data_IF_857800716777
#
_entry.id   IF_857800716777
#
_cell.length_a   1.000
_cell.length_b   1.000
_cell.length_c   1.000
_cell.angle_alpha   90.00
_cell.angle_beta   90.00
_cell.angle_gamma   90.00
#
_symmetry.space_group_name_H-M   'P 1'
#
loop_
_entity.id
_entity.type
_entity.pdbx_description
1 polymer ?
#
# COMPACT_ATOMS: atom_id res chain seq x y z
N UNK A 1 -30.47 41.87 17.92
CA UNK A 1 -29.30 40.81 17.76
C UNK A 1 -28.50 40.68 16.88
N UNK A 2 -27.14 40.69 16.91
CA UNK A 2 -26.52 40.55 16.14
C UNK A 2 -25.46 39.25 16.81
N UNK A 3 -25.87 37.84 15.88
CA UNK A 3 -25.62 36.98 15.83
C UNK A 3 -23.84 36.84 15.79
N UNK A 4 -22.89 36.54 16.85
CA UNK A 4 -21.51 36.58 16.73
C UNK A 4 -21.34 35.81 15.41
N UNK A 5 -20.86 35.80 14.24
CA UNK A 5 -20.35 35.16 13.57
C UNK A 5 -19.30 34.89 13.78
N UNK A 6 -19.00 33.63 13.95
CA UNK A 6 -17.39 32.66 14.14
C UNK A 6 -16.55 32.53 12.70
N UNK A 7 -15.61 33.15 12.94
CA UNK A 7 -14.99 32.78 11.69
C UNK A 7 -15.12 32.15 10.60
N UNK A 8 -15.49 30.69 10.79
CA UNK A 8 -15.53 29.99 10.28
C UNK A 8 -17.11 29.80 8.61
N UNK A 9 -17.98 30.86 9.82
CA UNK A 9 -19.13 30.87 9.30
C UNK A 9 -18.84 32.12 7.88
N UNK A 10 -17.46 32.73 7.95
CA UNK A 10 -17.51 33.88 6.90
C UNK A 10 -16.65 33.00 5.65
N UNK A 11 -15.92 32.09 5.86
CA UNK A 11 -15.48 30.88 4.71
C UNK A 11 -16.57 30.86 3.69
N UNK A 12 -17.29 30.00 4.73
CA UNK A 12 -18.78 29.46 3.71
C UNK A 12 -19.16 29.94 2.51
N UNK A 13 -18.65 31.93 2.65
CA UNK A 13 -19.64 32.54 1.60
C UNK A 13 -18.61 33.00 0.21
N UNK A 14 -17.25 32.13 0.37
CA UNK A 14 -16.21 32.53 -0.31
C UNK A 14 -15.37 31.49 -1.37
N UNK A 15 -15.61 30.35 -1.29
CA UNK A 15 -15.03 29.08 -1.51
C UNK A 15 -15.11 27.86 -1.33
N UNK A 16 -15.68 27.19 -1.75
CA UNK A 16 -16.03 25.30 -1.47
C UNK A 16 -14.83 25.25 -1.95
N UNK A 17 -14.53 24.57 -0.37
CA UNK A 17 -13.30 23.86 -0.16
C UNK A 17 -13.31 22.29 -0.89
N UNK A 18 -12.81 21.79 -1.61
CA UNK A 18 -13.07 20.67 -2.11
C UNK A 18 -12.06 19.34 -1.97
N UNK A 19 -12.02 18.06 -1.34
CA UNK A 19 -10.87 17.01 -1.43
C UNK A 19 -11.29 16.10 -2.42
N UNK A 20 -9.73 15.98 -3.01
CA UNK A 20 -9.76 15.06 -4.03
C UNK A 20 -8.44 13.98 -4.00
N UNK A 21 -8.43 12.86 -4.41
CA UNK A 21 -7.15 12.03 -4.23
C UNK A 21 -6.20 11.96 -5.35
N UNK A 22 -6.85 13.06 -6.14
CA UNK A 22 -5.85 13.37 -7.30
C UNK A 22 -4.55 14.30 -6.84
N UNK A 23 -3.74 13.83 -7.36
CA UNK A 23 -2.49 14.53 -6.79
C UNK A 23 -2.77 16.17 -7.64
N UNK A 24 -2.16 17.27 -7.08
CA UNK A 24 -2.04 18.26 -7.75
C UNK A 24 -3.68 18.99 -8.47
N UNK A 25 -4.13 18.69 -7.29
CA UNK A 25 -5.75 19.37 -7.56
C UNK A 25 -5.98 20.93 -7.31
N UNK A 26 -5.35 21.55 -6.22
CA UNK A 26 -5.25 22.64 -6.06
C UNK A 26 -4.29 23.33 -6.87
N UNK A 27 -4.96 23.89 -8.37
CA UNK A 27 -3.90 24.85 -9.06
C UNK A 27 -3.98 26.29 -8.60
N UNK A 28 -4.84 26.85 -7.63
CA UNK A 28 -4.37 28.23 -6.97
C UNK A 28 -4.51 28.53 -5.44
N UNK A 29 -3.48 29.24 -5.28
CA UNK A 29 -3.70 29.89 -3.61
C UNK A 29 -5.03 29.91 -2.88
N UNK A 30 -5.46 28.63 -1.91
CA UNK A 30 -7.09 29.19 -1.11
C UNK A 30 -6.39 29.95 -0.32
N UNK A 31 -6.71 31.32 0.30
CA UNK A 31 -6.67 31.74 1.53
C UNK A 31 -7.94 31.58 2.63
N UNK A 32 -7.34 30.76 3.59
CA UNK A 32 -8.59 30.48 4.83
C UNK A 32 -8.23 31.68 5.95
N UNK A 33 -9.68 32.47 6.23
CA UNK A 33 -9.09 33.25 7.74
C UNK A 33 -9.93 32.50 8.68
N UNK A 34 -8.70 32.11 9.45
CA UNK A 34 -8.64 31.71 10.88
C UNK A 34 -9.31 32.69 11.93
N UNK A 35 -9.73 33.50 11.51
CA UNK A 35 -9.51 34.40 12.80
C UNK A 35 -8.39 35.23 13.66
N UNK A 36 -8.60 36.39 14.06
CA UNK A 36 -7.39 36.75 15.53
C UNK A 36 -6.34 37.66 14.92
N UNK A 37 -6.54 37.94 13.32
CA UNK A 37 -5.51 38.22 12.08
C UNK A 37 -4.46 36.86 11.60
N UNK A 38 -4.87 35.52 11.66
CA UNK A 38 -3.95 34.81 11.47
C UNK A 38 -4.91 33.71 9.86
N UNK A 39 -4.05 33.42 8.81
CA UNK A 39 -4.45 33.35 7.88
C UNK A 39 -3.81 31.43 7.43
N UNK A 40 -4.89 30.61 7.33
CA UNK A 40 -3.78 29.61 6.57
C UNK A 40 -4.25 29.47 4.72
N UNK A 41 -2.80 29.42 4.14
CA UNK A 41 -2.61 28.84 2.92
C UNK A 41 -2.37 27.92 2.36
N UNK A 42 -3.98 27.23 1.62
CA UNK A 42 -3.30 25.74 0.84
C UNK A 42 -2.93 26.04 -0.72
N UNK A 43 -1.71 25.75 -1.02
CA UNK A 43 -0.66 25.69 -1.79
C UNK A 43 -1.33 25.59 -3.28
N UNK A 44 -0.53 25.21 -4.20
CA UNK A 44 -0.64 24.36 -4.97
C UNK A 44 0.00 22.92 -5.02
N UNK A 45 -0.65 21.54 -4.76
CA UNK A 45 0.32 20.44 -4.73
C UNK A 45 1.27 19.92 -5.24
N UNK A 46 2.87 20.00 -4.93
CA UNK A 46 3.78 19.34 -5.54
C UNK A 46 3.54 17.79 -5.93
N UNK A 47 3.97 17.46 -7.49
CA UNK A 47 4.00 16.36 -7.64
C UNK A 47 5.24 15.64 -7.20
N UNK A 48 5.12 14.46 -6.68
CA UNK A 48 6.46 13.45 -5.99
C UNK A 48 7.01 12.56 -6.89
N UNK A 49 8.17 13.19 -7.81
CA UNK A 49 8.68 11.80 -8.81
C UNK A 49 8.92 11.06 -7.93
N UNK A 50 8.92 9.51 -8.85
CA UNK A 50 8.75 8.35 -8.53
C UNK A 50 7.79 7.63 -7.73
N UNK A 51 6.96 8.09 -7.52
CA UNK A 51 5.52 7.32 -7.07
C UNK A 51 4.56 6.33 -8.04
N UNK A 52 4.66 5.48 -7.63
CA UNK A 52 3.64 4.76 -8.59
C UNK A 52 2.20 5.23 -8.93
N UNK A 53 1.70 6.12 -7.98
CA UNK A 53 0.62 6.74 -8.00
C UNK A 53 0.62 7.88 -9.44
N UNK A 54 1.83 8.20 -9.94
CA UNK A 54 1.83 9.05 -11.19
C UNK A 54 1.40 8.60 -12.53
N UNK A 55 1.62 6.85 -12.28
CA UNK A 55 1.13 6.23 -13.85
C UNK A 55 0.13 5.44 -13.81
N UNK A 56 -0.60 6.03 -12.66
CA UNK A 56 -2.00 5.64 -12.68
C UNK A 56 -3.25 6.60 -12.98
N UNK A 57 -4.11 6.20 -14.10
CA UNK A 57 -5.47 6.81 -13.74
C UNK A 57 -6.65 7.05 -12.55
N UNK A 58 -7.26 7.82 -12.98
CA UNK A 58 -7.75 8.38 -11.37
C UNK A 58 -9.06 7.48 -11.03
N UNK A 59 -8.86 6.37 -12.17
CA UNK A 59 -9.99 5.03 -11.39
C UNK A 59 -9.14 3.98 -10.41
N UNK A 60 -7.99 4.14 -11.21
CA UNK A 60 -6.78 3.47 -10.30
C UNK A 60 -6.16 3.93 -9.28
N UNK A 61 -6.21 5.25 -8.92
CA UNK A 61 -5.83 5.72 -7.68
C UNK A 61 -6.96 5.67 -6.75
N UNK A 62 -8.04 5.13 -6.79
CA UNK A 62 -9.29 5.04 -6.12
C UNK A 62 -8.96 3.51 -5.76
N UNK A 63 -8.40 2.70 -6.27
CA UNK A 63 -8.03 1.25 -5.74
C UNK A 63 -6.53 1.33 -4.42
N UNK A 64 -5.81 2.36 -5.33
CA UNK A 64 -4.52 2.33 -4.44
C UNK A 64 -4.40 3.09 -3.16
N UNK A 65 -5.42 4.19 -3.49
CA UNK A 65 -5.60 4.94 -1.61
C UNK A 65 -6.32 4.09 -0.87
N UNK A 66 -6.18 3.92 -0.10
CA UNK A 66 -6.63 3.13 1.20
C UNK A 66 -7.92 4.03 1.75
N UNK A 67 -8.81 3.31 1.26
CA UNK A 67 -10.52 4.21 2.12
C UNK A 67 -10.82 3.79 3.46
N UNK A 68 -10.31 2.52 4.31
CA UNK A 68 -10.59 2.15 4.82
C UNK A 68 -8.84 1.50 6.04
N UNK A 69 -9.06 1.22 7.16
CA UNK A 69 -7.53 0.41 7.72
C UNK A 69 -7.21 -0.66 6.94
N UNK A 70 -5.90 -0.56 6.57
CA UNK A 70 -5.16 -1.04 5.78
C UNK A 70 -5.56 -2.72 6.51
N UNK A 71 -5.90 -3.79 5.66
CA UNK A 71 -5.79 -5.43 6.39
C UNK A 71 -3.93 -5.93 5.90
N UNK A 72 -3.06 -6.45 6.99
CA UNK A 72 -1.94 -6.85 6.19
C UNK A 72 -2.75 -8.14 5.66
N UNK A 73 -1.71 -8.82 4.95
CA UNK A 73 -1.74 -9.81 4.47
C UNK A 73 -0.18 -10.91 4.86
N UNK A 74 -0.65 -11.88 5.17
CA UNK A 74 0.89 -12.56 4.97
C UNK A 74 0.79 -14.00 4.21
N UNK A 75 1.92 -13.66 3.46
CA UNK A 75 2.28 -15.35 2.79
C UNK A 75 3.47 -15.88 3.12
N UNK A 76 3.54 -17.12 3.32
CA UNK A 76 4.89 -18.04 3.42
C UNK A 76 5.14 -18.49 1.92
N UNK A 77 6.21 -17.73 1.31
CA UNK A 77 7.24 -17.61 0.33
C UNK A 77 8.48 -18.38 0.19
N UNK A 78 8.41 -19.30 -0.37
CA UNK A 78 9.36 -20.05 -0.61
C UNK A 78 10.38 -19.43 -1.66
N UNK A 79 11.67 -20.16 -2.41
CA UNK A 79 12.43 -19.46 -3.09
C UNK A 79 11.58 -20.30 -4.67
N UNK A 80 12.01 -19.10 -5.56
CA UNK A 80 11.29 -19.25 -6.81
C UNK A 80 9.63 -19.10 -7.11
N UNK A 81 8.76 -18.27 -5.80
CA UNK A 81 8.24 -18.01 -5.86
C UNK A 81 7.78 -16.68 -5.52
N UNK A 82 6.63 -15.80 -5.94
CA UNK A 82 6.57 -14.45 -5.86
C UNK A 82 5.20 -14.17 -5.64
N UNK A 83 5.24 -12.73 -5.07
CA UNK A 83 3.28 -12.47 -5.00
C UNK A 83 3.57 -10.80 -5.95
N UNK A 84 2.47 -11.50 -6.59
CA UNK A 84 2.16 -9.77 -7.40
C UNK A 84 1.28 -8.91 -7.00
N UNK A 85 1.68 -8.11 -6.81
CA UNK A 85 0.68 -6.25 -6.60
C UNK A 85 -0.28 -6.08 -7.35
N UNK A 86 -1.47 -6.31 -7.71
CA UNK A 86 -1.85 -6.61 -8.86
C UNK A 86 -1.80 -6.62 -10.06
N UNK A 87 -0.64 -5.25 -10.91
CA UNK A 87 0.04 -5.44 -12.22
C UNK A 87 1.03 -4.76 -12.01
N UNK A 88 0.87 -3.96 -10.68
CA UNK A 88 1.69 -2.63 -10.77
C UNK A 88 3.35 -2.91 -9.95
N UNK A 89 3.38 -4.51 -9.10
CA UNK A 89 5.01 -4.74 -8.27
C UNK A 89 4.78 -6.43 -8.52
N UNK A 90 5.63 -6.51 -8.28
CA UNK A 90 5.99 -8.28 -7.98
C UNK A 90 7.20 -8.40 -6.92
N UNK A 91 7.08 -9.18 -5.64
CA UNK A 91 8.04 -9.01 -4.67
C UNK A 91 8.35 -10.62 -4.87
N UNK A 92 9.51 -11.23 -5.08
CA UNK A 92 9.71 -12.53 -5.74
C UNK A 92 10.77 -12.82 -4.24
N UNK A 93 11.17 -14.48 -3.75
CA UNK A 93 11.86 -14.72 -2.82
C UNK A 93 12.80 -15.85 -3.69
N UNK A 94 14.51 -15.70 -3.87
CA UNK A 94 15.17 -16.39 -5.07
C UNK A 94 16.26 -16.93 -4.47
N UNK A 95 17.20 -17.41 -5.44
CA UNK A 95 18.47 -17.67 -4.84
C UNK A 95 18.15 -19.02 -3.55
N UNK A 96 19.00 -19.76 -3.14
CA UNK A 96 19.00 -20.61 -2.05
C UNK A 96 18.95 -20.07 -0.71
N UNK A 97 17.54 -19.75 -0.34
CA UNK A 97 17.35 -19.12 1.18
C UNK A 97 16.03 -19.87 1.81
N UNK A 98 16.08 -20.10 3.03
CA UNK A 98 14.63 -20.70 3.44
C UNK A 98 13.60 -19.66 3.42
N UNK A 99 12.81 -20.47 2.99
CA UNK A 99 11.03 -19.84 3.08
C UNK A 99 10.97 -18.21 3.63
N UNK A 100 10.24 -17.40 3.65
CA UNK A 100 10.11 -16.41 4.56
C UNK A 100 8.67 -16.36 4.46
N UNK A 101 8.04 -15.05 5.44
CA UNK A 101 7.12 -14.52 5.61
C UNK A 101 6.44 -13.25 5.26
N UNK A 102 6.08 -13.03 4.00
CA UNK A 102 6.29 -11.41 3.58
C UNK A 102 4.65 -11.25 3.81
N UNK A 103 4.83 -9.83 4.63
CA UNK A 103 2.85 -9.51 5.27
C UNK A 103 3.39 -8.31 4.71
N UNK A 104 2.04 -7.55 3.42
CA UNK A 104 1.83 -7.00 2.74
C UNK A 104 0.94 -5.97 3.30
N UNK A 105 1.39 -4.67 3.47
CA UNK A 105 0.53 -3.58 4.01
C UNK A 105 0.25 -2.80 2.80
N UNK A 106 -0.80 -2.94 1.86
CA UNK A 106 -1.23 -2.19 0.53
C UNK A 106 -2.85 -2.18 0.81
N UNK A 107 -3.31 -1.57 -0.34
CA UNK A 107 -4.93 -0.89 -0.19
C UNK A 107 -5.53 -2.39 -0.25
N UNK A 108 -6.48 -2.48 0.79
CA UNK A 108 -7.04 -3.79 0.53
C UNK A 108 -7.82 -4.48 -0.35
N UNK A 109 -8.39 -3.33 -1.42
CA UNK A 109 -8.83 -3.37 -3.12
C UNK A 109 -7.61 -3.73 -4.01
N UNK A 110 -6.86 -3.93 -3.74
CA UNK A 110 -5.33 -4.05 -4.82
C UNK A 110 -5.68 -5.51 -4.27
N UNK A 111 -5.35 -6.48 -5.70
CA UNK A 111 -5.66 -7.83 -5.39
C UNK A 111 -3.64 -8.17 -5.18
N UNK A 112 -3.76 -8.98 -4.36
CA UNK A 112 -2.13 -9.95 -4.00
C UNK A 112 -2.45 -11.15 -4.64
N UNK A 113 -1.48 -11.61 -5.56
CA UNK A 113 -1.38 -12.86 -6.42
C UNK A 113 -0.53 -13.85 -6.22
N UNK A 114 -0.43 -14.79 -5.43
CA UNK A 114 0.84 -15.81 -5.43
C UNK A 114 0.85 -16.72 -6.92
N UNK A 115 2.23 -16.45 -7.21
CA UNK A 115 2.38 -17.39 -9.10
C UNK A 115 4.05 -17.73 -8.42
N UNK A 116 4.49 -18.75 -9.35
CA UNK A 116 5.28 -18.72 -9.51
C UNK A 116 6.19 -17.46 -10.49
N UNK A 117 7.77 -17.74 -10.12
CA UNK A 117 8.31 -17.02 -10.92
C UNK A 117 8.59 -16.59 -12.26
N UNK A 118 8.96 -18.07 -12.74
CA UNK A 118 8.61 -18.48 -13.99
C UNK A 118 6.96 -18.09 -14.49
N UNK A 119 6.49 -18.14 -14.12
CA UNK A 119 4.92 -17.83 -14.87
C UNK A 119 4.62 -16.27 -14.72
N UNK A 120 5.47 -15.36 -14.12
CA UNK A 120 4.79 -13.84 -14.01
C UNK A 120 4.61 -13.51 -15.47
N UNK A 121 4.86 -13.63 -16.21
CA UNK A 121 5.13 -12.50 -17.42
C UNK A 121 3.79 -13.36 -18.56
N UNK A 122 3.94 -14.69 -18.04
CA UNK A 122 2.35 -15.13 -18.63
C UNK A 122 1.43 -14.49 -18.14
N UNK A 123 1.35 -14.87 -16.51
CA UNK A 123 0.02 -14.09 -15.93
C UNK A 123 -0.18 -12.69 -15.98
N UNK A 124 0.56 -11.49 -16.29
CA UNK A 124 0.59 -10.53 -16.89
C UNK A 124 -0.13 -10.84 -18.00
N UNK A 125 0.43 -11.32 -19.37
CA UNK A 125 -0.10 -10.93 -20.48
C UNK A 125 -1.59 -11.67 -20.38
N UNK A 126 -1.87 -12.93 -19.51
CA UNK A 126 -3.29 -13.57 -19.77
C UNK A 126 -4.01 -12.50 -18.57
N UNK A 127 -3.83 -11.63 -17.69
CA UNK A 127 -4.81 -11.27 -16.70
C UNK A 127 -5.03 -9.85 -16.34
N UNK A 128 -3.36 -9.27 -16.64
CA UNK A 128 -3.63 -7.66 -16.35
C UNK A 128 -4.89 -7.35 -16.70
N UNK A 129 -5.24 -6.19 -15.92
CA UNK A 129 -6.95 -5.56 -15.94
C UNK A 129 -8.19 -6.64 -15.97
N UNK A 130 -7.93 -7.95 -15.65
CA UNK A 130 -8.71 -8.76 -14.86
C UNK A 130 -8.46 -9.10 -13.54
N UNK A 131 -7.77 -10.06 -13.83
CA UNK A 131 -7.41 -11.04 -12.02
C UNK A 131 -6.44 -9.91 -11.26
N UNK A 132 -5.61 -9.72 -12.03
CA UNK A 132 -4.53 -8.67 -11.85
C UNK A 132 -4.92 -7.53 -11.78
N UNK A 133 -5.08 -7.03 -11.06
CA UNK A 133 -5.75 -5.41 -10.58
C UNK A 133 -5.50 -4.49 -9.39
N UNK A 134 -5.09 -3.34 -9.26
CA UNK A 134 -4.72 -2.33 -10.97
C UNK A 134 -3.98 -2.85 -11.80
N UNK A 135 -3.50 -3.04 -12.71
CA UNK A 135 -4.33 -1.90 -14.12
C UNK A 135 -5.61 -2.43 -14.07
N UNK A 136 -6.63 -1.09 -14.25
CA UNK A 136 -7.93 -1.56 -14.91
C UNK A 136 -8.17 -1.05 -16.21
N UNK A 137 -9.35 -1.99 -16.74
CA UNK A 137 -9.50 -1.88 -17.79
C UNK A 137 -8.86 -3.19 -18.95
N UNK A 138 -8.28 -2.11 -20.48
CA UNK A 138 -7.79 -2.97 -21.07
C UNK A 138 -6.11 -3.15 -20.48
N UNK A 139 -5.84 -3.98 -20.23
CA UNK A 139 -4.67 -4.78 -19.54
C UNK A 139 -3.14 -4.68 -19.92
N UNK A 140 -3.47 -5.12 -21.87
CA UNK A 140 -2.48 -4.80 -22.43
C UNK A 140 -1.63 -3.16 -23.07
N UNK A 141 -2.58 -2.58 -23.22
CA UNK A 141 -2.89 -1.07 -23.36
C UNK A 141 -2.46 -0.29 -22.02
N UNK A 142 -2.75 -0.67 -21.18
CA UNK A 142 -2.33 -0.26 -19.39
C UNK A 142 -0.71 -0.51 -18.68
N UNK A 143 -0.43 -2.03 -19.61
CA UNK A 143 0.91 -2.16 -19.10
C UNK A 143 2.02 -1.44 -20.25
N UNK A 144 1.59 -1.32 -20.95
CA UNK A 144 2.48 -0.56 -22.43
C UNK A 144 2.15 0.97 -21.56
N UNK A 145 1.56 1.63 -21.12
CA UNK A 145 1.40 2.86 -20.68
C UNK A 145 2.42 2.72 -19.11
N UNK A 146 2.33 1.88 -18.29
CA UNK A 146 3.14 1.69 -16.95
C UNK A 146 4.37 1.53 -17.59
N UNK A 147 4.69 0.90 -18.99
CA UNK A 147 6.34 0.54 -19.24
C UNK A 147 7.05 -0.50 -18.46
N UNK A 148 8.10 -0.58 -18.65
CA UNK A 148 8.97 -1.65 -18.34
C UNK A 148 9.06 -1.77 -16.46
N UNK A 149 9.53 -2.72 -16.21
CA UNK A 149 9.92 -3.19 -15.05
C UNK A 149 11.53 -3.35 -14.85
N UNK A 150 11.92 -2.94 -13.71
CA UNK A 150 13.35 -2.83 -13.21
C UNK A 150 13.38 -3.63 -12.09
N UNK A 151 14.66 -4.49 -11.51
CA UNK A 151 14.98 -5.35 -10.55
C UNK A 151 15.65 -4.41 -9.32
N UNK A 152 14.98 -4.70 -8.16
CA UNK A 152 15.46 -4.23 -7.12
C UNK A 152 16.18 -5.91 -6.40
N UNK A 153 17.18 -6.06 -6.38
CA UNK A 153 17.42 -6.99 -5.67
C UNK A 153 18.24 -7.32 -4.11
N UNK A 154 17.29 -7.35 -3.15
CA UNK A 154 17.49 -7.23 -1.54
C UNK A 154 17.99 -8.09 -0.72
N UNK A 155 19.59 -8.00 -0.07
CA UNK A 155 19.23 -9.16 1.00
C UNK A 155 19.11 -8.64 2.49
N UNK A 156 18.06 -9.42 3.02
CA UNK A 156 17.64 -8.86 4.28
C UNK A 156 17.88 -10.27 5.44
N UNK A 157 18.67 -10.07 6.41
CA UNK A 157 19.23 -10.98 7.93
C UNK A 157 17.99 -10.98 8.31
N UNK A 158 17.23 -12.02 8.61
CA UNK A 158 15.87 -12.61 9.03
C UNK A 158 16.45 -12.30 11.25
N UNK A 159 15.48 -11.84 11.76
CA UNK A 159 15.21 -11.93 12.92
C UNK A 159 14.51 -13.19 13.98
N UNK A 160 14.26 -13.93 13.11
CA UNK A 160 13.22 -15.48 13.39
C UNK A 160 11.87 -14.72 13.23
N UNK A 161 11.19 -16.06 13.77
CA UNK A 161 9.70 -16.09 13.05
C UNK A 161 8.37 -15.73 13.80
N UNK A 162 9.14 -14.31 14.88
CA UNK A 162 8.12 -13.48 15.68
C UNK A 162 8.25 -11.97 15.02
N UNK A 163 9.72 -11.81 14.36
CA UNK A 163 9.65 -10.32 14.74
C UNK A 163 10.23 -10.18 12.71
N UNK A 164 9.65 -8.99 12.20
CA UNK A 164 9.99 -8.15 11.03
C UNK A 164 11.30 -8.00 11.29
N UNK A 165 12.20 -8.16 10.29
CA UNK A 165 13.72 -7.83 10.07
C UNK A 165 13.53 -6.94 9.25
N UNK A 166 12.80 -6.39 8.69
CA UNK A 166 13.25 -5.24 7.74
C UNK A 166 11.53 -4.74 6.71
N UNK A 167 10.87 -3.61 6.85
CA UNK A 167 10.21 -3.05 6.13
C UNK A 167 10.91 -2.67 4.41
N UNK A 168 10.24 -3.46 3.34
CA UNK A 168 10.67 -2.77 2.29
C UNK A 168 8.91 -1.88 1.51
N UNK A 169 9.73 -0.74 1.29
CA UNK A 169 8.67 0.41 1.13
C UNK A 169 8.81 0.50 -0.78
N UNK A 170 7.95 0.70 -1.09
CA UNK A 170 7.24 0.67 -2.56
C UNK A 170 6.58 1.92 -2.54
N UNK A 171 7.28 2.90 -2.85
CA UNK A 171 6.58 4.16 -3.07
C UNK A 171 5.09 4.32 -3.88
N UNK A 172 4.05 5.10 -3.52
CA UNK A 172 3.34 5.07 -3.55
C UNK A 172 1.92 4.26 -3.57
N UNK A 173 2.60 2.64 -2.92
CA UNK A 173 1.90 1.83 -3.54
C UNK A 173 1.22 1.02 -1.66
N UNK A 174 2.33 0.87 -0.94
CA UNK A 174 2.37 0.51 0.80
C UNK A 174 3.87 0.38 0.84
N UNK A 175 4.06 -1.17 1.63
CA UNK A 175 5.17 -1.64 2.12
C UNK A 175 5.08 -2.95 2.58
N UNK A 176 5.83 -3.82 2.14
CA UNK A 176 6.33 -5.48 2.51
C UNK A 176 7.04 -5.69 4.10
N UNK A 177 6.75 -6.00 4.77
CA UNK A 177 7.26 -6.66 6.08
C UNK A 177 8.00 -8.12 6.11
N UNK A 178 9.21 -8.38 5.93
CA UNK A 178 9.87 -9.13 5.43
C UNK A 178 10.24 -9.89 7.27
N UNK A 179 9.95 -11.18 7.82
CA UNK A 179 9.96 -11.96 8.70
C UNK A 179 10.31 -13.68 8.24
N UNK A 180 11.59 -14.11 9.20
CA UNK A 180 11.80 -15.24 8.88
C UNK A 180 13.24 -15.56 9.72
N UNK A 181 14.21 -16.68 9.18
CA UNK A 181 15.19 -17.19 10.10
C UNK A 181 16.02 -17.25 8.91
N UNK A 182 17.26 -16.35 9.08
CA UNK A 182 18.85 -16.68 8.23
C UNK A 182 18.39 -15.77 6.94
N UNK A 183 19.30 -15.66 6.20
CA UNK A 183 19.66 -14.58 4.49
C UNK A 183 18.57 -14.91 4.20
N UNK A 184 17.73 -13.73 3.75
CA UNK A 184 16.42 -13.56 2.40
C UNK A 184 16.92 -12.80 1.22
N UNK A 185 17.02 -13.36 -0.17
CA UNK A 185 17.14 -13.31 -0.82
C UNK A 185 15.96 -12.38 -1.45
N UNK A 186 15.79 -11.33 -1.49
CA UNK A 186 14.11 -10.69 -2.54
C UNK A 186 14.31 -9.72 -3.20
N UNK A 187 13.61 -10.19 -4.14
CA UNK A 187 13.67 -9.23 -5.52
C UNK A 187 12.10 -8.75 -6.02
N UNK A 188 12.45 -7.19 -5.80
CA UNK A 188 11.18 -6.55 -5.91
C UNK A 188 11.82 -5.95 -7.75
N UNK A 189 10.40 -5.98 -7.97
CA UNK A 189 10.18 -5.75 -9.73
C UNK A 189 9.12 -4.21 -9.54
N UNK A 190 9.22 -3.40 -10.02
CA UNK A 190 8.32 -2.06 -10.00
C UNK A 190 8.75 -1.62 -11.39
N UNK A 191 7.48 -0.81 -11.77
CA UNK A 191 7.75 0.22 -13.02
C UNK A 191 9.46 1.41 -13.05
N UNK A 192 9.80 1.15 -14.03
CA UNK A 192 11.38 2.25 -14.22
C UNK A 192 10.70 3.51 -13.38
N UNK A 193 11.58 3.75 -12.83
CA UNK A 193 11.44 5.53 -11.62
C UNK A 193 11.27 5.32 -10.38
N UNK A 194 10.62 3.99 -10.30
CA UNK A 194 9.93 4.05 -8.99
C UNK A 194 10.94 3.74 -7.95
N UNK A 195 10.52 4.61 -7.03
CA UNK A 195 11.43 4.07 -5.60
C UNK A 195 10.93 2.56 -4.56
N UNK A 196 12.42 2.52 -4.66
CA UNK A 196 12.00 0.70 -3.69
C UNK A 196 12.94 1.96 -2.26
N UNK A 197 12.61 1.33 -1.22
CA UNK A 197 13.69 1.28 0.10
C UNK A 197 13.19 0.54 1.10
N UNK A 198 14.71 0.46 1.55
CA UNK A 198 14.60 -0.74 3.16
C UNK A 198 14.56 0.46 4.19
N UNK A 199 13.69 0.13 4.94
CA UNK A 199 14.05 0.72 6.23
C UNK A 199 13.35 -0.34 7.67
N UNK A 200 13.52 -0.09 8.86
CA UNK A 200 13.20 -0.54 10.32
C UNK A 200 11.69 -0.42 9.92
N UNK A 201 10.99 -2.19 11.07
CA UNK A 201 10.15 -2.30 10.22
C UNK A 201 8.79 -1.55 11.15
N UNK A 202 7.92 -0.88 10.52
CA UNK A 202 6.88 0.57 11.58
C UNK A 202 6.03 -0.81 12.28
N UNK A 203 5.78 -2.26 11.84
CA UNK A 203 5.08 -3.11 12.73
C UNK A 203 5.42 -4.26 13.06
N UNK A 204 6.58 -4.55 13.77
CA UNK A 204 7.19 -5.56 13.60
C UNK A 204 6.92 -6.96 13.91
N UNK A 205 5.58 -7.10 14.99
CA UNK A 205 5.06 -8.54 14.98
C UNK A 205 3.52 -8.54 14.74
N UNK A 206 3.23 -8.03 13.51
CA UNK A 206 1.86 -8.18 13.04
C UNK A 206 2.00 -9.49 12.26
N UNK A 207 3.21 -10.10 12.10
CA UNK A 207 3.37 -11.26 11.75
C UNK A 207 2.50 -12.21 12.00
N UNK A 208 2.02 -12.55 13.75
CA UNK A 208 1.70 -13.71 14.28
C UNK A 208 -0.30 -13.46 13.85
N UNK A 209 -0.44 -12.13 13.65
CA UNK A 209 -2.10 -12.26 13.32
C UNK A 209 -2.62 -12.27 12.37
N UNK A 210 -2.07 -12.64 10.98
CA UNK A 210 -2.21 -12.84 9.72
C UNK A 210 -1.65 -14.20 9.01
N UNK A 211 -2.73 -15.21 9.49
CA UNK A 211 -2.32 -15.91 8.10
C UNK A 211 -3.00 -15.83 6.86
N UNK A 212 -2.30 -16.10 5.47
CA UNK A 212 -3.72 -15.90 4.13
C UNK A 212 -3.95 -16.84 4.19
N UNK A 213 -5.58 -17.15 3.47
CA UNK A 213 -5.71 -18.21 2.34
C UNK A 213 -6.46 -17.80 0.98
N UNK A 214 -5.31 -18.31 0.04
CA UNK A 214 -5.78 -18.31 -0.76
C UNK A 214 -6.96 -18.58 -1.83
N UNK A 215 -7.79 -17.66 -2.30
CA UNK A 215 -8.75 -18.71 -2.19
C UNK A 215 -9.33 -18.52 -4.03
N UNK A 216 -8.34 -18.23 -4.49
CA UNK A 216 -7.91 -18.26 -6.64
C UNK A 216 -8.30 -16.84 -6.79
N UNK A 217 -9.19 -16.14 -6.28
CA UNK A 217 -9.82 -14.87 -6.59
C UNK A 217 -9.32 -13.66 -5.50
N UNK A 218 -8.98 -13.90 -4.26
CA UNK A 218 -8.74 -12.77 -3.44
C UNK A 218 -7.54 -13.96 -2.65
N UNK A 219 -6.82 -12.93 -2.13
CA UNK A 219 -6.11 -13.65 -0.89
C UNK A 219 -6.95 -12.53 0.24
N UNK A 220 -7.19 -13.61 1.04
CA UNK A 220 -7.89 -12.87 2.75
C UNK A 220 -7.68 -13.36 3.28
N UNK A 221 -7.40 -12.72 4.93
CA UNK A 221 -7.06 -13.09 6.36
C UNK A 221 -7.86 -14.51 6.97
N UNK A 222 -7.00 -15.34 7.10
CA UNK A 222 -7.58 -16.57 7.64
C UNK A 222 -8.31 -15.96 8.52
N UNK A 223 -9.50 -15.96 9.38
CA UNK A 223 -10.36 -16.27 10.30
C UNK A 223 -9.59 -16.50 11.69
N UNK A 224 -9.04 -16.28 12.52
CA UNK A 224 -8.70 -16.77 13.82
C UNK A 224 -9.71 -16.12 14.24
N UNK A 225 -11.04 -16.95 14.77
CA UNK A 225 -12.07 -17.14 16.00
C UNK A 225 -10.91 -16.46 17.11
N UNK A 226 -10.17 -15.57 17.53
CA UNK A 226 -10.45 -15.27 18.74
C UNK A 226 -11.37 -15.65 19.69
N UNK A 227 -10.83 -17.28 20.62
CA UNK A 227 -11.42 -17.28 21.53
C UNK A 227 -11.39 -15.77 22.45
N UNK A 228 -10.84 -15.23 22.16
CA UNK A 228 -10.45 -13.80 23.26
C UNK A 228 -11.89 -12.70 23.19
N UNK A 229 -12.95 -13.41 22.83
CA UNK A 229 -14.07 -11.72 23.17
C UNK A 229 -14.05 -11.35 24.35
N UNK A 230 -13.80 -10.15 24.00
CA UNK A 230 -14.59 -9.40 25.38
C UNK A 230 -13.92 -9.17 26.48
N UNK A 231 -12.73 -8.93 26.30
CA UNK A 231 -11.42 -8.45 27.41
C UNK A 231 -10.75 -7.51 27.00
N UNK A 232 -11.08 -6.74 26.76
CA UNK A 232 -10.35 -5.26 27.01
C UNK A 232 -11.75 -3.94 26.22
N UNK A 233 -12.25 -3.92 27.45
CA UNK A 233 -12.94 -2.42 27.65
C UNK A 233 -13.61 -2.51 28.76
N UNK A 234 -12.84 -2.68 30.18
CA UNK A 234 -13.21 -1.69 31.67
C UNK A 234 -12.06 -0.92 31.74
N UNK A 235 -12.71 0.16 31.67
CA UNK A 235 -12.52 1.85 31.71
C UNK A 235 -11.28 1.88 33.43
N UNK A 236 -10.32 2.16 33.29
CA UNK A 236 -9.70 2.36 34.67
C UNK A 236 -10.39 3.33 34.80
N UNK A 237 -11.43 3.60 35.99
CA UNK A 237 -11.84 4.09 36.55
C UNK A 237 -11.22 5.66 37.32
N UNK A 238 -10.73 6.45 37.18
CA UNK A 238 -10.67 7.51 38.11
C UNK A 238 -10.99 7.42 39.53
N UNK A 239 -10.22 7.01 40.51
CA UNK A 239 -10.52 7.18 41.99
C UNK A 239 -9.43 8.58 41.77
#
# INVERSE_FOLDING_TARGET
>A
DKKKIRAGNRNSLKTAVTASPLPGTTLKFIKIDLGDGRTLYDTPGLLVPGTITQLLTGEELKVVCPKKQVEPITFRVSSGKCIMIGGLARVEVFGDCKPFLLTFFVANDIKLHPTASDKVDNVLQNHAGTMLTPPLGDGEKRMEEIGEFVNHDIEIEGRGWKEAAADISLTGLGWVAVTGAGMANIRVSVPKGIGVAVRPPLMPFDVLDVGARYTGAKAVRKSTKSKWGNKRRRGVGRK
#
